data_IF_182485903433
#
_entry.id   IF_182485903433
#
_cell.length_a   1.000
_cell.length_b   1.000
_cell.length_c   1.000
_cell.angle_alpha   90.00
_cell.angle_beta   90.00
_cell.angle_gamma   90.00
#
_symmetry.space_group_name_H-M   'P 1'
#
loop_
_entity.id
_entity.type
_entity.pdbx_description
1 polymer ?
#
# COMPACT_ATOMS: atom_id res chain seq x y z
N UNK A 1 -66.87 21.69 -1.90
CA UNK A 1 -67.65 20.83 -1.72
C UNK A 1 -66.69 19.87 -1.04
N UNK A 2 -67.42 19.28 0.08
CA UNK A 2 -67.57 17.88 0.69
C UNK A 2 -66.13 17.17 0.48
N UNK A 3 -66.21 16.77 1.81
CA UNK A 3 -65.61 15.94 3.14
C UNK A 3 -65.54 14.31 2.49
N UNK A 4 -64.76 13.57 3.00
CA UNK A 4 -64.58 12.60 4.58
C UNK A 4 -63.64 11.98 5.03
N UNK A 5 -62.81 10.78 5.37
CA UNK A 5 -63.21 10.68 6.20
C UNK A 5 -61.89 10.68 7.53
N UNK A 6 -62.23 10.78 8.51
CA UNK A 6 -61.45 10.19 10.16
C UNK A 6 -61.36 8.94 10.61
N UNK A 7 -60.27 7.97 10.87
CA UNK A 7 -60.58 6.98 11.69
C UNK A 7 -59.83 7.09 12.96
N UNK A 8 -60.47 6.53 13.94
CA UNK A 8 -60.51 6.73 15.24
C UNK A 8 -59.57 5.77 15.72
N UNK A 9 -58.67 6.26 16.83
CA UNK A 9 -58.10 5.25 18.16
C UNK A 9 -59.06 4.40 18.58
N UNK A 10 -58.77 3.03 19.43
CA UNK A 10 -58.40 2.93 20.57
C UNK A 10 -58.33 1.19 20.79
N UNK A 11 -57.36 0.72 22.21
CA UNK A 11 -57.47 -0.38 23.02
C UNK A 11 -56.17 -1.55 22.57
N UNK A 12 -55.70 -1.83 23.70
CA UNK A 12 -55.60 -1.74 25.11
C UNK A 12 -53.87 -2.33 25.60
N UNK A 13 -53.26 -2.41 26.81
CA UNK A 13 -52.55 -2.32 27.89
C UNK A 13 -53.09 -3.48 28.85
N UNK A 14 -51.96 -4.72 29.11
CA UNK A 14 -52.29 -5.18 30.20
C UNK A 14 -51.27 -6.79 29.83
N UNK A 15 -50.47 -7.33 30.90
CA UNK A 15 -49.81 -7.12 32.40
C UNK A 15 -49.11 -8.57 32.78
N UNK A 16 -48.20 -8.41 33.46
CA UNK A 16 -47.19 -9.63 33.89
C UNK A 16 -48.01 -10.70 35.01
N UNK A 17 -47.33 -11.68 34.88
CA UNK A 17 -46.92 -12.64 36.58
C UNK A 17 -47.95 -13.94 36.66
N UNK A 18 -47.24 -14.96 36.77
CA UNK A 18 -46.27 -15.48 37.35
C UNK A 18 -46.42 -16.95 38.08
N UNK A 19 -45.29 -17.80 38.12
CA UNK A 19 -44.83 -18.82 38.94
C UNK A 19 -45.11 -20.67 38.34
N UNK A 20 -44.22 -21.29 38.56
CA UNK A 20 -44.05 -22.75 39.18
C UNK A 20 -45.15 -24.15 38.62
N UNK A 21 -44.08 -25.37 38.39
CA UNK A 21 -43.04 -25.91 39.05
C UNK A 21 -43.15 -27.54 38.37
N UNK A 22 -42.08 -28.22 38.06
CA UNK A 22 -41.56 -28.87 39.17
C UNK A 22 -41.03 -30.89 37.80
N UNK A 23 -39.63 -30.82 38.02
CA UNK A 23 -39.42 -32.15 38.31
C UNK A 23 -39.57 -33.44 36.76
N UNK A 24 -38.73 -34.45 36.54
CA UNK A 24 -37.40 -34.96 36.75
C UNK A 24 -36.68 -35.32 35.68
N UNK A 25 -35.10 -35.87 35.87
CA UNK A 25 -34.49 -36.77 35.40
C UNK A 25 -34.14 -37.48 34.11
N UNK A 26 -33.46 -37.55 33.17
CA UNK A 26 -32.74 -38.42 32.47
C UNK A 26 -31.15 -37.79 31.77
N UNK A 27 -29.96 -38.19 32.01
CA UNK A 27 -29.03 -38.09 31.61
C UNK A 27 -28.63 -38.94 30.48
N UNK A 28 -27.88 -39.10 29.33
CA UNK A 28 -26.70 -39.71 29.13
C UNK A 28 -26.43 -38.01 28.10
N UNK A 29 -25.31 -37.17 28.38
CA UNK A 29 -23.89 -37.69 27.88
C UNK A 29 -23.31 -37.07 26.25
N UNK A 30 -22.72 -36.21 26.69
CA UNK A 30 -21.45 -36.02 25.27
C UNK A 30 -21.51 -34.87 24.83
N UNK A 31 -21.19 -33.66 24.71
CA UNK A 31 -20.46 -32.90 23.81
C UNK A 31 -19.57 -33.20 22.89
N UNK A 32 -19.15 -32.69 21.87
CA UNK A 32 -18.49 -31.07 22.39
C UNK A 32 -19.17 -30.51 20.45
N UNK A 33 -19.62 -29.28 21.14
CA UNK A 33 -18.90 -28.38 20.13
C UNK A 33 -18.81 -28.07 18.69
N UNK A 34 -20.46 -27.28 18.35
CA UNK A 34 -20.72 -26.89 16.99
C UNK A 34 -20.40 -25.47 17.48
N UNK A 35 -19.59 -25.20 17.08
CA UNK A 35 -19.17 -23.09 16.98
C UNK A 35 -18.39 -23.43 15.95
N UNK A 36 -19.48 -23.16 14.38
CA UNK A 36 -18.25 -23.21 13.48
C UNK A 36 -17.84 -21.28 13.25
N UNK A 37 -16.52 -21.67 13.08
CA UNK A 37 -15.63 -20.27 12.43
C UNK A 37 -15.99 -19.94 11.21
N UNK A 38 -16.36 -19.24 11.15
CA UNK A 38 -16.27 -18.81 9.82
C UNK A 38 -15.34 -18.47 9.49
N UNK A 39 -14.36 -18.37 9.25
CA UNK A 39 -13.11 -18.30 8.45
C UNK A 39 -13.33 -17.46 7.12
N UNK A 40 -13.41 -16.06 6.82
CA UNK A 40 -13.51 -15.59 5.78
C UNK A 40 -12.37 -15.91 4.81
N UNK A 41 -12.84 -15.50 3.67
CA UNK A 41 -11.84 -16.32 2.69
C UNK A 41 -10.67 -15.76 2.34
N UNK A 42 -10.65 -13.99 3.08
CA UNK A 42 -9.52 -13.60 3.21
C UNK A 42 -8.53 -13.89 4.79
N UNK A 43 -9.27 -14.79 5.10
CA UNK A 43 -8.11 -15.52 6.33
C UNK A 43 -7.49 -16.46 5.74
N UNK A 44 -8.30 -17.22 5.11
CA UNK A 44 -7.79 -18.73 4.46
C UNK A 44 -6.85 -18.43 3.28
N UNK A 45 -7.23 -17.24 2.50
CA UNK A 45 -6.06 -16.36 1.71
C UNK A 45 -4.44 -15.43 2.65
N UNK A 46 -4.66 -15.32 3.88
CA UNK A 46 -3.74 -14.80 4.10
C UNK A 46 -2.93 -16.24 5.32
N UNK A 47 -3.97 -16.87 5.48
CA UNK A 47 -3.27 -18.40 6.01
C UNK A 47 -1.96 -19.16 4.81
N UNK A 48 -3.10 -19.28 3.75
CA UNK A 48 -2.66 -20.32 2.33
C UNK A 48 -1.39 -19.13 2.09
N UNK A 49 -1.39 -17.54 2.05
CA UNK A 49 -0.26 -16.69 1.65
C UNK A 49 1.04 -17.26 2.79
N UNK A 50 0.87 -17.19 4.08
CA UNK A 50 2.21 -17.35 5.38
C UNK A 50 2.23 -18.95 4.97
N UNK A 51 1.69 -19.55 4.16
CA UNK A 51 2.12 -20.96 4.20
C UNK A 51 2.84 -21.25 3.03
N UNK A 52 2.96 -20.53 2.02
CA UNK A 52 3.39 -20.19 1.05
C UNK A 52 4.78 -19.39 0.68
N UNK A 53 4.89 -18.57 1.89
CA UNK A 53 5.97 -18.26 1.74
C UNK A 53 7.28 -19.22 2.07
N UNK A 54 7.50 -20.28 1.71
CA UNK A 54 8.71 -20.73 1.68
C UNK A 54 9.71 -19.80 1.04
N UNK A 55 10.84 -19.81 1.90
CA UNK A 55 11.90 -19.35 1.40
C UNK A 55 11.96 -19.07 -0.02
N UNK A 56 12.70 -17.46 -0.59
CA UNK A 56 12.57 -16.67 -1.85
C UNK A 56 12.92 -17.95 -3.19
N UNK A 57 12.80 -18.31 -3.84
CA UNK A 57 12.41 -19.12 -4.82
C UNK A 57 13.71 -18.86 -5.89
N UNK A 58 13.80 -17.85 -5.77
CA UNK A 58 15.18 -16.85 -6.94
C UNK A 58 16.20 -16.68 -6.12
N UNK A 59 17.07 -17.50 -6.57
CA UNK A 59 18.43 -17.73 -5.58
C UNK A 59 19.36 -16.69 -6.12
N UNK A 60 18.92 -15.90 -6.65
CA UNK A 60 19.84 -14.85 -7.37
C UNK A 60 19.81 -13.41 -7.10
N UNK A 61 18.07 -12.87 -6.57
CA UNK A 61 18.68 -11.41 -6.20
C UNK A 61 18.05 -11.45 -4.40
N UNK A 62 19.63 -10.93 -4.29
CA UNK A 62 20.21 -10.47 -2.93
C UNK A 62 18.94 -8.93 -2.30
N UNK A 63 18.40 -10.01 -2.01
CA UNK A 63 16.35 -8.58 -1.73
C UNK A 63 16.99 -8.19 -0.25
N UNK A 64 17.85 -8.51 0.92
CA UNK A 64 18.24 -8.50 2.40
C UNK A 64 19.35 -7.28 2.09
N UNK A 65 20.04 -7.15 0.97
CA UNK A 65 21.36 -6.31 0.43
C UNK A 65 20.61 -4.71 0.80
N UNK A 66 20.79 -3.97 1.44
CA UNK A 66 20.35 -2.34 1.69
C UNK A 66 20.86 -1.67 0.93
N UNK A 67 21.83 -2.06 0.28
CA UNK A 67 23.00 -1.39 -0.89
C UNK A 67 22.49 -2.00 -2.40
N UNK A 68 21.82 -2.80 -2.25
CA UNK A 68 21.14 -3.78 -3.97
C UNK A 68 20.33 -2.56 -4.44
N UNK A 69 20.15 -2.40 -5.54
CA UNK A 69 19.26 -1.68 -6.17
C UNK A 69 17.64 -2.81 -5.78
N UNK A 70 17.48 -3.85 -5.96
CA UNK A 70 16.69 -4.63 -5.61
C UNK A 70 16.02 -4.97 -3.91
N UNK A 71 16.99 -4.14 -3.42
CA UNK A 71 16.40 -4.42 -1.81
C UNK A 71 15.10 -4.56 -1.55
N UNK A 72 14.09 -5.36 -0.65
CA UNK A 72 12.69 -5.34 -0.25
C UNK A 72 12.88 -4.31 0.97
N UNK A 73 12.61 -3.58 0.86
CA UNK A 73 11.49 -2.71 2.34
C UNK A 73 10.55 -2.66 2.13
N UNK A 74 9.94 -3.33 3.49
CA UNK A 74 8.50 -3.29 3.62
C UNK A 74 8.17 -3.84 5.19
N UNK A 75 7.41 -3.84 5.73
CA UNK A 75 7.01 -4.34 6.80
C UNK A 75 7.93 -5.39 7.82
N UNK A 76 8.30 -6.60 6.63
CA UNK A 76 9.15 -7.26 7.21
C UNK A 76 10.74 -7.28 6.93
N UNK A 77 10.82 -5.99 6.17
CA UNK A 77 12.53 -6.20 6.21
C UNK A 77 12.87 -4.63 6.05
N UNK A 78 13.32 -4.55 7.27
CA UNK A 78 13.63 -2.95 7.58
C UNK A 78 14.98 -2.55 7.47
N UNK A 79 14.99 -1.20 7.03
CA UNK A 79 16.53 -0.49 7.02
C UNK A 79 16.97 -0.38 8.25
N UNK A 80 18.53 0.17 8.80
CA UNK A 80 19.03 0.53 9.45
C UNK A 80 18.52 1.18 9.71
N UNK A 81 18.50 2.56 11.04
CA UNK A 81 18.29 3.92 11.28
C UNK A 81 19.57 4.55 10.91
N UNK A 82 20.34 4.17 10.55
CA UNK A 82 21.96 4.99 10.20
C UNK A 82 21.77 5.16 8.94
N UNK A 83 21.22 3.93 8.11
CA UNK A 83 21.54 3.95 6.52
C UNK A 83 21.00 5.01 5.62
N UNK A 84 21.65 5.65 4.76
CA UNK A 84 21.55 6.78 3.58
C UNK A 84 22.75 6.09 2.69
N UNK A 85 21.75 5.65 1.94
CA UNK A 85 22.11 5.87 0.63
C UNK A 85 23.68 6.46 -0.11
N UNK A 86 24.86 6.13 -0.45
CA UNK A 86 26.10 6.81 -0.51
C UNK A 86 26.27 8.03 -2.01
N UNK A 87 24.95 7.40 -3.10
CA UNK A 87 25.02 8.22 -4.26
C UNK A 87 24.11 8.34 -4.49
N UNK A 88 23.41 9.38 -3.52
CA UNK A 88 22.53 10.49 -3.76
C UNK A 88 22.50 11.45 -4.61
N UNK A 89 21.67 12.19 -5.50
CA UNK A 89 21.84 13.14 -5.85
C UNK A 89 20.38 13.26 -6.50
N UNK A 90 20.41 15.27 -6.67
CA UNK A 90 19.49 15.89 -6.84
C UNK A 90 18.64 15.28 -8.39
N UNK A 91 17.73 15.11 -8.61
CA UNK A 91 16.85 14.95 -9.43
C UNK A 91 16.61 16.47 -10.62
N UNK A 92 17.11 16.34 -11.44
CA UNK A 92 16.75 17.31 -12.65
C UNK A 92 15.76 17.16 -13.23
N UNK A 93 14.08 17.30 -12.80
CA UNK A 93 12.81 17.15 -12.95
C UNK A 93 12.07 18.33 -12.49
N UNK A 94 11.10 18.90 -12.93
CA UNK A 94 9.77 19.25 -12.58
C UNK A 94 9.57 19.04 -10.86
N UNK A 95 9.46 19.62 -10.08
CA UNK A 95 8.55 19.70 -8.63
C UNK A 95 7.60 20.41 -8.41
N UNK A 96 6.87 19.73 -7.79
CA UNK A 96 5.85 20.87 -6.77
C UNK A 96 5.91 22.02 -5.71
N UNK A 97 7.39 22.27 -5.62
CA UNK A 97 7.71 23.05 -4.88
C UNK A 97 8.92 23.36 -5.64
N UNK A 98 9.85 24.32 -4.55
CA UNK A 98 11.25 25.11 -5.02
C UNK A 98 12.36 24.32 -4.52
N UNK A 99 11.51 24.56 -3.35
CA UNK A 99 12.90 24.68 -2.37
C UNK A 99 13.84 23.56 -2.41
N UNK A 100 15.48 23.75 -2.36
CA UNK A 100 15.95 22.03 -2.05
C UNK A 100 15.99 22.09 -0.66
N UNK A 101 15.55 20.48 -1.48
CA UNK A 101 15.05 19.45 0.11
C UNK A 101 15.62 17.92 -0.27
N UNK A 102 15.54 17.07 0.84
CA UNK A 102 15.83 15.51 0.56
C UNK A 102 15.28 15.13 -0.26
N UNK A 103 14.15 15.60 -0.24
CA UNK A 103 13.17 14.79 -1.14
C UNK A 103 12.72 15.35 -2.36
N UNK A 104 13.56 15.73 -3.30
CA UNK A 104 14.30 16.31 -4.70
C UNK A 104 15.20 15.32 -5.21
N UNK A 105 16.21 14.27 -3.82
CA UNK A 105 16.80 13.30 -3.91
C UNK A 105 16.69 11.83 -4.43
N UNK A 106 17.40 11.31 -5.21
CA UNK A 106 17.47 9.41 -5.50
C UNK A 106 18.89 9.29 -5.57
N UNK A 107 19.05 7.87 -5.74
CA UNK A 107 20.36 7.32 -5.71
C UNK A 107 20.32 7.46 -7.34
N UNK A 108 21.99 7.84 -7.76
CA UNK A 108 22.41 8.65 -8.80
C UNK A 108 21.46 7.80 -10.30
N UNK A 109 21.42 6.14 -10.31
CA UNK A 109 20.97 5.16 -11.67
C UNK A 109 19.51 5.73 -11.22
N UNK A 110 18.74 5.62 -10.28
CA UNK A 110 17.46 5.96 -10.36
C UNK A 110 17.14 7.09 -10.73
N UNK A 111 17.65 8.52 -10.17
CA UNK A 111 17.68 9.39 -11.04
C UNK A 111 17.93 9.64 -12.03
N UNK A 112 18.72 9.28 -12.92
CA UNK A 112 19.13 9.13 -14.53
C UNK A 112 17.86 8.41 -15.25
N UNK A 113 17.32 8.12 -14.60
CA UNK A 113 16.06 6.70 -15.30
C UNK A 113 14.73 7.49 -15.04
N UNK A 114 14.87 8.14 -14.12
CA UNK A 114 13.36 9.17 -13.96
C UNK A 114 13.33 10.09 -14.86
N UNK A 115 14.47 10.32 -14.97
CA UNK A 115 14.65 11.95 -15.85
C UNK A 115 14.56 11.60 -16.89
N UNK A 116 14.96 10.17 -17.86
CA UNK A 116 14.42 9.91 -18.80
C UNK A 116 13.10 9.39 -19.20
N UNK A 117 12.87 8.94 -18.09
CA UNK A 117 11.19 8.60 -18.00
C UNK A 117 10.22 9.86 -18.09
N UNK A 118 10.56 11.09 -17.49
CA UNK A 118 10.16 12.51 -17.55
C UNK A 118 10.04 13.24 -18.94
N UNK A 119 11.40 12.85 -19.58
CA UNK A 119 11.49 13.39 -20.77
C UNK A 119 10.47 12.53 -21.91
N UNK A 120 10.33 11.54 -22.13
CA UNK A 120 9.26 10.52 -22.94
C UNK A 120 8.04 10.99 -22.89
N UNK A 121 7.66 10.92 -21.39
CA UNK A 121 6.53 11.68 -21.17
C UNK A 121 6.10 13.15 -21.89
N UNK A 122 7.15 13.82 -21.46
CA UNK A 122 6.48 14.83 -22.34
C UNK A 122 7.09 14.91 -23.82
N UNK A 123 7.46 14.48 -24.27
CA UNK A 123 7.46 13.96 -26.29
C UNK A 123 6.41 13.13 -26.03
N UNK A 124 5.28 12.55 -25.03
CA UNK A 124 3.91 12.01 -25.67
C UNK A 124 2.65 13.21 -25.06
N UNK A 125 3.34 14.22 -25.12
CA UNK A 125 2.06 15.46 -24.33
C UNK A 125 1.77 14.84 -22.55
N UNK A 126 2.37 14.13 -22.09
CA UNK A 126 2.34 13.72 -20.57
C UNK A 126 2.86 14.58 -19.75
N UNK A 127 2.97 15.58 -18.56
CA UNK A 127 3.67 15.88 -18.07
C UNK A 127 3.53 15.50 -16.41
N UNK A 128 4.44 14.89 -15.63
CA UNK A 128 4.52 14.89 -14.07
C UNK A 128 5.62 16.04 -13.52
N UNK A 129 5.30 15.74 -12.17
CA UNK A 129 5.81 16.52 -11.00
C UNK A 129 6.31 15.55 -10.03
N UNK A 130 7.40 15.65 -9.78
CA UNK A 130 8.60 14.64 -8.53
C UNK A 130 7.48 15.46 -7.35
N UNK A 131 7.25 15.07 -6.27
CA UNK A 131 6.72 15.61 -5.12
C UNK A 131 7.33 14.96 -3.94
N UNK A 132 8.24 13.57 -3.64
CA UNK A 132 8.88 13.10 -2.77
C UNK A 132 9.50 12.21 -3.13
N UNK A 133 10.84 12.29 -3.52
CA UNK A 133 12.21 11.12 -3.32
C UNK A 133 12.82 10.98 -1.91
N UNK A 134 13.76 10.91 -2.12
CA UNK A 134 14.75 10.36 -0.59
C UNK A 134 14.27 10.67 0.89
N UNK A 135 13.64 10.31 1.71
CA UNK A 135 13.58 10.84 3.16
C UNK A 135 14.06 9.84 4.15
N UNK A 136 15.14 10.44 4.81
CA UNK A 136 15.41 9.97 6.25
C UNK A 136 14.95 9.49 6.84
N UNK A 137 15.38 8.39 8.23
CA UNK A 137 14.95 7.32 8.69
C UNK A 137 14.37 8.57 10.07
N UNK A 138 14.97 9.56 10.04
CA UNK A 138 14.41 10.71 11.23
C UNK A 138 13.15 11.71 10.86
N UNK A 139 13.58 11.91 9.29
CA UNK A 139 12.10 12.28 9.06
C UNK A 139 11.22 11.70 8.19
N UNK A 140 11.27 10.12 8.51
CA UNK A 140 9.69 9.70 8.60
C UNK A 140 9.71 9.21 10.42
N UNK A 141 10.32 8.91 11.21
CA UNK A 141 10.18 8.75 12.39
C UNK A 141 8.95 10.45 12.77
N UNK A 142 9.43 11.46 12.42
CA UNK A 142 8.57 12.36 12.43
C UNK A 142 7.18 13.04 11.75
N UNK A 143 7.26 11.85 10.83
CA UNK A 143 6.20 11.88 9.68
C UNK A 143 5.29 10.77 10.47
N UNK A 144 5.56 9.82 10.77
CA UNK A 144 5.01 8.65 11.27
C UNK A 144 4.48 9.06 12.61
N UNK A 145 5.13 9.58 13.47
CA UNK A 145 4.94 10.32 14.74
C UNK A 145 3.35 11.16 14.66
N UNK A 146 3.37 11.81 13.02
CA UNK A 146 2.36 12.79 13.20
C UNK A 146 1.18 12.46 12.69
N UNK A 147 1.47 11.40 11.82
CA UNK A 147 0.11 10.13 11.30
C UNK A 147 -0.23 9.36 12.91
N UNK A 148 0.55 8.70 13.86
CA UNK A 148 -0.16 8.26 14.81
C UNK A 148 -1.33 9.11 15.83
N UNK A 149 -0.85 10.54 15.81
CA UNK A 149 -1.27 11.85 16.53
C UNK A 149 -2.55 12.24 15.58
N UNK A 150 -2.69 11.70 14.38
CA UNK A 150 -3.98 12.50 13.32
C UNK A 150 -5.04 11.33 13.67
N UNK A 151 -4.26 9.78 13.28
CA UNK A 151 -5.36 8.93 13.02
C UNK A 151 -6.03 7.98 15.02
N UNK A 152 -4.73 8.29 15.36
CA UNK A 152 -4.97 7.76 17.18
C UNK A 152 -4.62 6.65 17.56
N UNK A 153 -4.03 5.90 16.29
CA UNK A 153 -3.27 4.08 17.28
C UNK A 153 -2.14 4.64 16.16
N UNK A 154 -0.92 3.68 16.36
CA UNK A 154 -0.02 3.34 15.57
C UNK A 154 -0.12 2.55 14.59
N UNK A 155 -1.24 1.26 14.62
CA UNK A 155 -1.73 0.48 13.50
C UNK A 155 -2.55 1.49 12.70
N UNK A 156 -3.65 2.14 12.78
CA UNK A 156 -3.99 2.78 11.89
C UNK A 156 -3.11 3.74 11.09
N UNK A 157 -1.75 4.27 11.65
CA UNK A 157 -1.14 4.90 11.27
C UNK A 157 -0.19 4.02 10.05
N UNK A 158 0.36 2.90 10.52
CA UNK A 158 0.96 1.89 9.55
C UNK A 158 0.64 1.25 8.10
N UNK A 159 -0.69 1.61 8.16
CA UNK A 159 -1.54 1.74 6.88
C UNK A 159 -1.56 2.30 6.03
N UNK A 160 -1.14 3.68 6.31
CA UNK A 160 -1.05 4.63 5.22
C UNK A 160 0.41 5.44 5.27
N UNK A 161 1.44 4.98 6.50
CA UNK A 161 2.32 5.64 6.45
C UNK A 161 3.48 4.62 6.58
N UNK A 162 4.16 4.40 6.41
CA UNK A 162 5.27 3.52 6.95
C UNK A 162 5.96 3.87 7.88
N UNK A 163 6.19 2.66 8.98
CA UNK A 163 7.19 2.82 10.05
C UNK A 163 8.51 3.37 9.76
N UNK A 164 9.56 4.00 10.47
CA UNK A 164 11.21 4.18 10.22
C UNK A 164 11.59 3.04 9.74
N UNK A 165 12.52 3.04 8.87
CA UNK A 165 12.98 1.70 8.15
C UNK A 165 12.23 0.91 7.37
N UNK A 166 10.82 1.00 7.46
CA UNK A 166 9.85 0.34 6.83
C UNK A 166 9.75 1.10 5.29
N UNK A 167 9.83 2.44 5.08
CA UNK A 167 9.75 3.75 4.06
C UNK A 167 11.07 3.04 2.93
N UNK A 168 10.57 2.68 1.77
CA UNK A 168 11.44 2.47 0.38
C UNK A 168 11.62 3.94 0.06
N UNK A 169 11.31 4.96 0.56
CA UNK A 169 11.93 6.16 0.18
C UNK A 169 13.26 6.38 0.99
N UNK A 170 13.65 5.77 1.89
CA UNK A 170 14.86 6.07 2.49
C UNK A 170 15.22 5.26 1.61
N UNK A 171 15.14 4.12 0.69
CA UNK A 171 16.46 3.52 0.10
C UNK A 171 16.43 4.65 -0.75
N UNK A 172 16.33 5.73 -1.28
CA UNK A 172 16.48 6.84 -2.77
C UNK A 172 16.28 6.09 -3.70
N UNK A 173 15.43 5.30 -3.86
CA UNK A 173 14.39 4.58 -5.05
C UNK A 173 13.95 4.30 -5.55
N UNK A 174 12.92 5.22 -4.47
CA UNK A 174 11.32 5.73 -4.41
C UNK A 174 11.13 7.12 -4.79
N UNK A 175 10.16 7.09 -5.89
CA UNK A 175 9.70 8.79 -5.97
C UNK A 175 8.16 8.83 -6.46
N UNK A 176 7.53 9.50 -5.51
CA UNK A 176 6.10 10.17 -5.55
C UNK A 176 5.85 10.96 -6.64
N UNK A 177 5.22 10.84 -7.82
CA UNK A 177 4.68 11.66 -8.75
C UNK A 177 3.64 12.12 -8.82
N UNK A 178 3.18 13.19 -9.28
CA UNK A 178 1.89 13.59 -9.57
C UNK A 178 1.99 14.22 -11.02
N UNK A 179 0.61 14.70 -11.21
CA UNK A 179 0.22 15.65 -12.46
C UNK A 179 -0.86 16.74 -12.29
N UNK A 180 -0.91 17.79 -13.04
CA UNK A 180 -1.74 18.93 -13.09
C UNK A 180 -3.42 18.71 -12.87
N UNK A 181 -3.36 17.27 -13.57
CA UNK A 181 -4.86 16.79 -13.67
C UNK A 181 -5.53 16.42 -12.08
N UNK A 182 -4.28 16.06 -10.84
CA UNK A 182 -5.09 16.24 -10.03
C UNK A 182 -4.52 16.93 -8.79
N UNK A 183 -4.14 18.31 -9.37
CA UNK A 183 -3.64 19.52 -8.23
C UNK A 183 -2.57 18.69 -7.93
N UNK A 184 -1.85 18.25 -8.44
CA UNK A 184 -0.30 17.93 -7.66
C UNK A 184 -0.45 16.90 -6.29
N UNK A 185 -1.55 16.52 -6.09
CA UNK A 185 -1.99 15.44 -5.33
C UNK A 185 -1.28 14.35 -5.06
N UNK A 186 -1.48 13.67 -3.99
CA UNK A 186 -0.70 12.05 -3.58
C UNK A 186 -2.15 11.26 -3.20
N UNK A 187 -3.22 11.60 -4.62
CA UNK A 187 -4.21 10.62 -4.22
C UNK A 187 -4.57 9.39 -5.17
N UNK A 188 -5.51 8.42 -4.97
CA UNK A 188 -6.51 7.73 -5.54
C UNK A 188 -6.38 7.80 -6.77
N UNK A 189 -6.88 9.43 -6.95
CA UNK A 189 -8.11 9.98 -8.05
C UNK A 189 -6.56 9.38 -9.19
N UNK A 190 -5.70 10.00 -9.04
CA UNK A 190 -4.20 9.74 -10.09
C UNK A 190 -4.30 8.79 -11.02
N UNK A 191 -4.87 7.43 -10.65
CA UNK A 191 -4.93 6.47 -11.18
C UNK A 191 -5.61 6.12 -11.87
N UNK A 192 -6.58 7.50 -11.98
CA UNK A 192 -8.04 7.19 -13.44
C UNK A 192 -7.38 8.45 -14.08
N UNK A 193 -6.55 8.75 -14.27
CA UNK A 193 -5.67 10.17 -15.36
C UNK A 193 -5.16 9.58 -16.85
N UNK A 194 -5.37 9.87 -17.50
CA UNK A 194 -4.27 9.64 -18.48
C UNK A 194 -2.71 10.02 -18.63
N UNK A 195 -2.54 10.58 -17.63
CA UNK A 195 -1.27 10.92 -17.37
C UNK A 195 -0.59 9.38 -16.54
N UNK A 196 -1.58 8.65 -15.33
CA UNK A 196 -1.55 7.67 -14.78
C UNK A 196 -1.67 6.49 -16.14
N UNK A 197 -2.23 6.24 -16.89
CA UNK A 197 -2.35 5.38 -18.33
C UNK A 197 -1.15 5.17 -18.28
N UNK A 198 -0.57 6.02 -19.16
CA UNK A 198 0.56 6.25 -19.82
C UNK A 198 1.89 5.63 -18.69
N UNK A 199 2.16 6.50 -17.36
CA UNK A 199 2.78 5.96 -16.12
C UNK A 199 2.77 4.76 -16.39
N UNK A 200 1.87 3.43 -16.10
CA UNK A 200 1.38 2.65 -15.66
C UNK A 200 2.17 1.42 -17.08
N UNK A 201 1.87 2.23 -18.28
CA UNK A 201 2.12 1.13 -19.37
C UNK A 201 3.71 1.76 -19.78
N UNK A 202 4.47 2.62 -19.27
CA UNK A 202 5.87 2.98 -19.73
C UNK A 202 7.05 2.75 -18.76
N UNK A 203 6.39 2.58 -17.20
CA UNK A 203 7.96 2.81 -16.34
C UNK A 203 8.39 1.87 -16.12
N UNK A 204 8.06 0.75 -16.70
CA UNK A 204 8.96 -0.63 -16.25
C UNK A 204 10.38 -0.59 -17.44
N UNK A 205 9.89 -0.01 -18.80
CA UNK A 205 10.60 0.53 -19.73
C UNK A 205 11.97 1.19 -19.31
N UNK A 206 11.80 1.87 -18.15
CA UNK A 206 13.04 2.72 -17.65
C UNK A 206 13.47 2.49 -16.02
N UNK A 207 12.84 1.51 -15.39
CA UNK A 207 13.14 0.26 -14.20
C UNK A 207 12.09 0.47 -13.51
N UNK A 208 10.75 1.65 -13.10
CA UNK A 208 10.24 1.81 -12.35
C UNK A 208 9.30 0.47 -12.26
N UNK A 209 8.35 0.20 -10.77
CA UNK A 209 7.10 0.11 -10.92
C UNK A 209 6.32 0.73 -9.97
N UNK A 210 4.83 1.10 -10.38
CA UNK A 210 4.05 1.10 -9.24
C UNK A 210 3.90 0.20 -8.44
N UNK A 211 4.31 0.25 -7.32
CA UNK A 211 4.68 -0.63 -6.23
C UNK A 211 3.39 -1.22 -5.54
N UNK A 212 2.77 -0.19 -5.13
CA UNK A 212 1.35 -0.54 -4.53
C UNK A 212 0.09 -0.32 -5.23
N UNK A 213 -0.28 -1.42 -6.06
CA UNK A 213 -0.97 -1.30 -6.93
C UNK A 213 -2.18 -1.80 -6.61
N UNK A 214 -3.63 -1.64 -6.73
CA UNK A 214 -4.84 -1.96 -6.29
C UNK A 214 -5.32 -3.48 -6.33
N UNK A 215 -5.64 -3.74 -5.10
CA UNK A 215 -6.11 -5.39 -4.85
C UNK A 215 -5.17 -6.37 -4.87
N UNK A 216 -3.81 -5.73 -3.99
CA UNK A 216 -2.85 -6.24 -3.51
C UNK A 216 -1.95 -5.84 -2.29
N UNK A 217 -3.28 -5.31 -1.76
CA UNK A 217 -2.92 -4.68 -0.22
C UNK A 217 -3.06 -6.03 0.91
N UNK A 218 -3.25 -6.59 0.64
CA UNK A 218 -3.02 -8.30 1.31
C UNK A 218 -1.51 -8.94 1.18
N UNK A 219 -0.89 -8.19 0.52
CA UNK A 219 0.21 -9.01 0.19
C UNK A 219 1.08 -7.90 0.28
N UNK A 220 1.54 -6.82 -0.22
CA UNK A 220 1.99 -5.49 -0.24
C UNK A 220 2.03 -4.84 1.52
N UNK A 221 0.95 -5.04 2.14
CA UNK A 221 0.29 -4.29 3.49
C UNK A 221 0.63 -2.68 3.32
N UNK A 222 0.46 -1.96 2.39
CA UNK A 222 -0.28 -1.03 1.93
C UNK A 222 -1.36 -0.48 1.10
N UNK A 223 -1.94 0.29 1.49
CA UNK A 223 -3.32 1.28 0.51
C UNK A 223 -2.70 1.02 -1.31
N UNK A 224 -3.63 1.14 -1.65
CA UNK A 224 -3.18 1.61 -3.37
C UNK A 224 -2.34 2.79 -3.38
N UNK A 225 -1.23 3.21 -4.05
CA UNK A 225 -0.90 4.40 -4.28
C UNK A 225 -0.44 4.29 -5.75
N UNK A 226 -1.27 4.74 -6.31
CA UNK A 226 -0.72 5.01 -8.10
C UNK A 226 0.25 6.18 -8.37
N UNK A 227 0.69 7.00 -7.32
CA UNK A 227 1.73 7.84 -7.41
C UNK A 227 3.20 7.45 -7.31
N UNK A 228 3.01 6.56 -6.29
CA UNK A 228 4.42 5.50 -5.93
C UNK A 228 5.14 4.93 -6.97
N UNK A 229 6.20 5.26 -7.51
CA UNK A 229 7.11 4.43 -8.21
C UNK A 229 8.49 4.07 -7.76
N UNK A 230 8.60 2.93 -7.96
CA UNK A 230 9.90 2.00 -6.80
C UNK A 230 10.64 1.61 -8.07
N UNK A 231 12.16 2.03 -7.88
CA UNK A 231 13.31 1.48 -9.25
C UNK A 231 13.47 0.42 -8.81
N UNK A 232 14.00 -0.40 -9.58
CA UNK A 232 14.06 -1.96 -9.18
C UNK A 232 15.32 -2.81 -10.57
N UNK A 233 15.78 -1.68 -11.20
CA UNK A 233 16.35 -1.64 -12.71
C UNK A 233 15.42 -2.72 -13.40
N UNK A 234 15.70 -1.75 -15.24
CA UNK A 234 15.08 -2.17 -16.52
C UNK A 234 14.54 -3.97 -16.88
N UNK A 235 15.07 -4.71 -16.30
CA UNK A 235 15.22 -5.69 -16.96
C UNK A 235 14.26 -6.38 -15.81
N UNK A 236 14.34 -6.36 -14.79
CA UNK A 236 13.54 -6.64 -13.56
C UNK A 236 11.84 -6.17 -13.37
N UNK A 237 12.12 -4.58 -13.67
CA UNK A 237 10.85 -4.00 -13.83
C UNK A 237 10.00 -4.52 -14.90
N UNK A 238 10.69 -4.42 -16.23
CA UNK A 238 10.04 -5.11 -17.56
C UNK A 238 9.75 -6.68 -17.56
N UNK A 239 10.21 -7.52 -16.75
CA UNK A 239 9.48 -8.88 -16.44
C UNK A 239 8.02 -8.80 -15.50
N UNK A 240 8.64 -8.21 -14.38
CA UNK A 240 7.09 -7.63 -13.73
C UNK A 240 5.70 -7.09 -14.37
N UNK A 241 6.13 -6.26 -15.42
CA UNK A 241 5.28 -5.58 -16.10
C UNK A 241 4.59 -6.41 -16.90
N UNK A 242 5.32 -7.59 -17.86
CA UNK A 242 5.01 -8.22 -18.96
C UNK A 242 3.97 -9.72 -18.31
N UNK A 243 4.62 -9.75 -16.76
CA UNK A 243 3.79 -11.04 -15.88
C UNK A 243 2.94 -10.29 -15.22
N UNK A 244 2.17 -9.24 -15.18
CA UNK A 244 1.45 -8.31 -14.22
C UNK A 244 1.89 -8.76 -12.65
N UNK A 245 3.15 -8.75 -12.59
CA UNK A 245 3.38 -9.06 -10.44
C UNK A 245 3.89 -7.90 -9.79
N UNK A 246 3.17 -8.21 -9.01
CA UNK A 246 4.04 -7.84 -7.88
C UNK A 246 5.23 -7.82 -7.30
N UNK A 247 6.34 -6.56 -6.81
CA UNK A 247 7.54 -7.20 -6.19
C UNK A 247 7.92 -8.36 -5.39
N UNK A 248 7.03 -8.22 -4.58
CA UNK A 248 6.44 -9.43 -3.31
C UNK A 248 6.52 -11.05 -4.01
N UNK A 249 5.45 -10.95 -5.53
CA UNK A 249 5.26 -11.77 -5.91
C UNK A 249 6.00 -12.81 -6.30
N UNK A 250 6.76 -11.78 -7.02
CA UNK A 250 8.11 -12.09 -8.11
C UNK A 250 9.03 -13.01 -7.46
N UNK A 251 9.28 -12.54 -5.47
CA UNK A 251 10.14 -12.84 -4.94
C UNK A 251 10.29 -14.30 -4.17
N UNK A 252 8.78 -14.34 -3.65
CA UNK A 252 7.94 -14.98 -3.20
C UNK A 252 7.77 -16.69 -3.93
N UNK A 253 6.76 -16.11 -4.43
CA UNK A 253 5.91 -17.06 -5.78
C UNK A 253 7.03 -17.78 -6.36
N UNK A 254 6.81 -19.30 -6.19
CA UNK A 254 7.06 -20.20 -7.70
C UNK A 254 6.62 -19.82 -8.98
N UNK A 255 6.54 -19.19 -9.93
CA UNK A 255 6.17 -18.52 -10.80
C UNK A 255 6.90 -19.09 -11.85
#
# INVERSE_FOLDING_TARGET
MKNKLIFSLLVILFGIFFISGCIQMSIPDASPDSQGSQTSAENVLVDTFMLRIGAASKEAINYHDVVSIAVLVNKQNQLPSDYVPPDLVEVNIPFTFKEKAEKRMLRQEAAAKLEELFSAAKENGVIFYGVSGYRSYQTQQDLFASFTRRYGTEEKANQISARPGESEHQTGLAMDVSCQSVNFGLEETFGDTDEYVWLKDNAHRFGFIIRYPKGKEYLTEYTYEPWHLRYIGQDLATKLYEQHLTYEEYLFFKI
#
